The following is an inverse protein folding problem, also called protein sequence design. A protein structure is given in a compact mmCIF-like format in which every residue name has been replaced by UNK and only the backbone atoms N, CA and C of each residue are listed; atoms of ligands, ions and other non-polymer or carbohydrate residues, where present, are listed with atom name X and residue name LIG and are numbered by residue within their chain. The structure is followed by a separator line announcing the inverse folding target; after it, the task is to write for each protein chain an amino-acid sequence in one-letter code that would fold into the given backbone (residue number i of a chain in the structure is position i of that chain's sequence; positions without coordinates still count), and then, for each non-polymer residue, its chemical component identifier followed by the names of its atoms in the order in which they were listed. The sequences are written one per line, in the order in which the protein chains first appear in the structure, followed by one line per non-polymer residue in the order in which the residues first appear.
data_IF_935490311586
#
_entry.id   IF_935490311586
#
_cell.length_a   1.000
_cell.length_b   1.000
_cell.length_c   1.000
_cell.angle_alpha   90.00
_cell.angle_beta   90.00
_cell.angle_gamma   90.00
#
_symmetry.space_group_name_H-M   'P 1'
#
loop_
_entity.id
_entity.type
_entity.pdbx_description
1 polymer ?
#
# COMPACT_ATOMS: atom_id res chain seq x y z
N UNK A 1 -7.61 -3.33 17.67
CA UNK A 1 -8.18 -3.76 16.52
C UNK A 1 -7.79 -3.07 15.04
N UNK A 2 -8.26 -3.83 14.64
CA UNK A 2 -7.18 -4.32 13.32
C UNK A 2 -8.21 -4.71 11.92
N UNK A 3 -9.52 -4.90 12.29
CA UNK A 3 -11.05 -5.80 11.36
C UNK A 3 -10.94 -4.43 9.93
N UNK A 4 -10.94 -3.09 10.24
CA UNK A 4 -11.27 -2.12 9.16
C UNK A 4 -9.56 -2.20 8.06
N UNK A 5 -8.73 -2.10 8.62
CA UNK A 5 -7.44 -2.08 8.08
C UNK A 5 -7.26 -3.77 7.84
N UNK A 6 -7.71 -4.95 8.03
CA UNK A 6 -7.81 -6.38 7.07
C UNK A 6 -9.04 -5.80 6.13
N UNK A 7 -10.23 -5.27 6.11
CA UNK A 7 -10.96 -5.12 5.19
C UNK A 7 -10.68 -4.31 3.79
N UNK A 8 -9.42 -3.65 4.50
CA UNK A 8 -9.22 -2.87 3.10
C UNK A 8 -7.75 -3.46 2.21
N UNK A 9 -6.99 -4.43 3.55
CA UNK A 9 -6.00 -4.95 2.55
C UNK A 9 -6.53 -6.20 1.81
N UNK A 10 -6.47 -6.31 0.73
CA UNK A 10 -7.16 -7.51 0.38
C UNK A 10 -8.19 -6.65 -0.75
N UNK A 11 -8.31 -5.50 -0.76
CA UNK A 11 -9.49 -4.72 -1.85
C UNK A 11 -8.01 -4.18 -2.89
N UNK A 12 -8.65 -4.05 -3.93
CA UNK A 12 -7.80 -3.53 -5.08
C UNK A 12 -8.46 -1.90 -4.87
N UNK A 13 -6.77 -0.95 -4.71
CA UNK A 13 -6.60 0.36 -4.79
C UNK A 13 -5.96 0.66 -5.69
N UNK A 14 -6.55 1.92 -6.26
CA UNK A 14 -5.86 2.71 -7.46
C UNK A 14 -4.42 3.26 -6.90
N UNK A 15 -3.47 2.58 -7.70
CA UNK A 15 -2.15 3.17 -7.20
C UNK A 15 -1.09 3.65 -9.08
N UNK A 16 -0.42 4.87 -8.64
CA UNK A 16 0.00 5.09 -9.26
C UNK A 16 1.91 4.27 -9.67
N UNK A 17 2.05 3.46 -10.19
CA UNK A 17 3.64 2.72 -10.39
C UNK A 17 4.44 3.47 -11.14
N UNK A 18 5.39 3.95 -9.89
CA UNK A 18 6.44 4.69 -10.40
C UNK A 18 7.50 3.57 -10.48
N UNK A 19 8.52 4.25 -11.74
CA UNK A 19 9.88 3.92 -11.80
C UNK A 19 10.84 4.85 -11.08
N UNK A 20 11.96 4.66 -10.35
CA UNK A 20 12.64 5.26 -9.59
C UNK A 20 13.78 5.45 -10.77
N UNK A 21 14.47 6.42 -11.22
CA UNK A 21 15.62 6.92 -12.16
C UNK A 21 16.61 7.65 -11.42
N UNK A 22 18.19 7.78 -11.48
CA UNK A 22 18.87 8.23 -10.81
C UNK A 22 18.24 9.96 -10.62
N UNK A 23 19.22 9.99 -9.81
CA UNK A 23 18.97 11.68 -9.00
C UNK A 23 17.84 12.04 -8.56
N UNK A 24 17.21 11.09 -7.83
CA UNK A 24 15.86 10.86 -7.08
C UNK A 24 14.48 11.33 -8.00
N UNK A 25 14.45 11.54 -9.01
CA UNK A 25 13.47 11.57 -10.40
C UNK A 25 13.05 10.11 -10.19
N UNK A 26 11.32 10.29 -10.69
CA UNK A 26 10.33 9.36 -10.52
C UNK A 26 9.64 9.45 -11.87
N UNK A 27 9.90 8.18 -12.80
CA UNK A 27 8.72 7.96 -14.63
C UNK A 27 7.59 7.28 -13.76
N UNK A 28 6.67 7.56 -14.20
CA UNK A 28 5.65 6.96 -14.69
C UNK A 28 5.48 5.69 -15.28
N UNK A 29 5.16 4.80 -14.58
CA UNK A 29 4.99 3.30 -15.42
C UNK A 29 3.49 3.04 -16.09
N UNK A 30 2.78 3.17 -15.14
CA UNK A 30 1.50 2.89 -15.43
C UNK A 30 0.27 4.26 -14.81
N UNK A 31 -0.68 4.52 -15.17
CA UNK A 31 -1.67 5.54 -14.31
C UNK A 31 -2.69 5.01 -13.92
N UNK A 32 -3.08 4.01 -14.09
CA UNK A 32 -4.26 3.29 -13.62
C UNK A 32 -4.10 1.56 -13.02
N UNK A 33 -3.30 1.34 -11.94
CA UNK A 33 -3.18 -0.16 -11.18
C UNK A 33 -3.99 -0.41 -10.49
N UNK A 34 -4.35 -1.47 -10.26
CA UNK A 34 -5.01 -2.11 -9.10
C UNK A 34 -4.15 -2.62 -8.87
N UNK A 35 -3.49 -2.33 -7.44
CA UNK A 35 -2.74 -3.39 -6.07
C UNK A 35 -3.94 -3.60 -5.44
N UNK A 36 -3.28 -5.09 -5.09
CA UNK A 36 -3.61 -5.70 -4.21
C UNK A 36 -2.86 -5.82 -3.08
N UNK A 37 -2.96 -5.41 -1.94
CA UNK A 37 -2.04 -6.22 -0.79
C UNK A 37 -2.32 -7.61 -0.20
N UNK A 38 -1.67 -7.98 -0.06
CA UNK A 38 -1.74 -9.84 0.45
C UNK A 38 -0.83 -9.42 1.87
N UNK A 39 -1.74 -9.57 2.64
CA UNK A 39 -1.01 -10.30 4.33
C UNK A 39 -0.72 -11.75 4.12
N UNK A 40 1.04 -11.87 4.54
CA UNK A 40 1.45 -12.97 4.37
C UNK A 40 0.83 -13.62 6.00
N UNK A 41 0.95 -12.86 6.89
CA UNK A 41 0.94 -13.58 8.23
C UNK A 41 0.31 -12.58 8.82
N UNK A 42 -1.10 -13.27 9.25
CA UNK A 42 -2.06 -12.20 9.93
C UNK A 42 -1.74 -12.16 11.63
N UNK A 43 -1.44 -13.38 12.27
CA UNK A 43 -0.87 -13.22 13.46
C UNK A 43 -0.38 -11.83 13.92
N UNK A 44 0.79 -11.48 13.17
CA UNK A 44 1.54 -10.25 13.54
C UNK A 44 1.23 -8.86 12.97
N UNK A 45 0.05 -8.86 11.97
CA UNK A 45 -0.75 -7.66 11.55
C UNK A 45 -1.54 -7.35 13.39
N UNK A 46 -1.97 -8.46 14.13
CA UNK A 46 -2.79 -8.19 15.13
C UNK A 46 -2.21 -7.27 16.08
N UNK A 47 -0.97 -7.23 16.15
CA UNK A 47 -0.40 -6.39 17.11
C UNK A 47 0.02 -4.97 16.55
N UNK A 48 -0.02 -4.25 15.58
CA UNK A 48 0.16 -3.15 14.83
C UNK A 48 -0.82 -2.29 15.07
N UNK A 49 0.13 -1.18 15.90
CA UNK A 49 -0.62 0.36 16.02
C UNK A 49 -0.62 0.54 14.50
N UNK A 50 -1.82 0.74 14.28
CA UNK A 50 -1.87 1.74 12.43
C UNK A 50 -1.33 3.17 12.69
N UNK A 51 -0.06 3.24 12.24
CA UNK A 51 0.48 4.73 11.67
C UNK A 51 -0.27 4.77 10.41
N UNK A 52 -0.56 5.78 10.31
CA UNK A 52 -1.44 5.97 8.64
C UNK A 52 -0.69 7.19 8.60
N UNK A 53 0.76 6.96 7.56
CA UNK A 53 1.44 8.28 7.28
C UNK A 53 0.62 9.20 6.85
N UNK A 54 0.82 10.59 7.53
CA UNK A 54 -0.02 11.68 6.28
C UNK A 54 0.97 11.74 5.48
N UNK A 55 0.09 11.51 4.29
CA UNK A 55 0.95 12.39 2.78
C UNK A 55 0.97 13.31 2.55
N UNK A 56 2.02 14.71 3.10
CA UNK A 56 1.48 16.38 3.05
C UNK A 56 1.99 16.40 1.35
#
# INVERSE_FOLDING_TARGET
MCKKMLEHLGRPSNALLLRRLPHNEYKRVASDCAIVARIQDLDSVLDCEVLIPEIV
#
